data_IF_603539094789
#
_entry.id   IF_603539094789
#
_cell.length_a   1.000
_cell.length_b   1.000
_cell.length_c   1.000
_cell.angle_alpha   90.00
_cell.angle_beta   90.00
_cell.angle_gamma   90.00
#
_symmetry.space_group_name_H-M   'P 1'
#
loop_
_entity.id
_entity.type
_entity.pdbx_description
1 polymer ?
#
# COMPACT_ATOMS: atom_id res chain seq x y z
N UNK A 1 -3.71 7.03 -4.86
CA UNK A 1 -2.48 6.02 -4.72
C UNK A 1 -2.08 6.66 -3.41
N UNK A 2 -1.33 7.95 -3.34
CA UNK A 2 -0.77 8.06 -2.15
C UNK A 2 -1.14 7.76 -0.81
N UNK A 3 -2.65 7.93 -0.63
CA UNK A 3 -3.72 7.51 0.31
C UNK A 3 -3.89 5.58 0.54
N UNK A 4 -3.40 5.00 -0.10
CA UNK A 4 -3.50 4.23 -0.28
C UNK A 4 -2.06 3.64 0.24
N UNK A 5 -0.99 3.99 -0.32
CA UNK A 5 0.49 3.41 0.33
C UNK A 5 0.35 3.96 1.81
N UNK A 6 -0.10 5.35 2.24
CA UNK A 6 -0.08 5.45 3.78
C UNK A 6 -0.96 4.68 4.83
N UNK A 7 -2.17 4.50 4.06
CA UNK A 7 -3.26 3.24 4.91
C UNK A 7 -2.14 1.71 5.28
N UNK A 8 -2.11 1.43 4.11
CA UNK A 8 -1.11 0.11 3.78
C UNK A 8 -0.17 0.24 5.11
N UNK A 9 0.56 1.05 4.80
CA UNK A 9 1.94 1.22 5.94
C UNK A 9 1.45 1.89 7.80
N UNK A 10 0.49 2.25 7.85
CA UNK A 10 -0.26 2.43 8.95
C UNK A 10 -0.65 1.33 9.42
N UNK A 11 -1.57 0.36 8.76
CA UNK A 11 -1.98 -0.84 8.84
C UNK A 11 -0.83 -1.62 9.27
N UNK A 12 0.59 -1.47 9.18
CA UNK A 12 1.42 -2.65 9.59
C UNK A 12 2.35 -1.68 10.54
N UNK A 13 1.99 -0.72 11.11
CA UNK A 13 2.59 -0.06 12.17
C UNK A 13 4.17 0.02 11.66
N UNK A 14 4.45 0.04 10.36
CA UNK A 14 5.43 0.91 10.16
C UNK A 14 5.78 2.22 9.54
N UNK A 15 5.13 2.81 9.62
CA UNK A 15 5.43 4.73 9.69
C UNK A 15 4.07 5.19 9.97
N UNK A 16 4.20 6.26 10.91
CA UNK A 16 3.26 7.16 11.44
C UNK A 16 3.33 8.50 10.67
N UNK A 17 2.49 9.31 10.84
CA UNK A 17 2.37 10.54 10.23
C UNK A 17 3.05 11.57 10.67
N UNK A 18 4.04 12.43 10.52
CA UNK A 18 5.08 13.62 11.20
C UNK A 18 3.77 13.68 12.03
N UNK A 19 4.31 14.28 13.15
CA UNK A 19 4.16 14.92 14.42
C UNK A 19 3.87 16.15 13.94
N UNK A 20 4.85 17.15 13.67
CA UNK A 20 4.95 18.47 13.08
C UNK A 20 4.15 18.80 11.58
N UNK A 21 2.86 18.57 11.22
CA UNK A 21 2.28 18.87 10.00
C UNK A 21 2.51 20.24 9.28
N UNK A 22 2.76 20.92 10.38
CA UNK A 22 3.01 21.96 9.16
C UNK A 22 4.51 22.34 8.74
N UNK A 23 5.50 21.95 9.57
CA UNK A 23 6.93 21.56 9.07
C UNK A 23 6.95 20.66 8.08
N UNK A 24 6.19 19.60 7.65
CA UNK A 24 6.54 18.75 6.86
C UNK A 24 6.04 19.14 5.97
N UNK A 25 4.74 19.97 5.96
CA UNK A 25 4.08 20.69 4.48
C UNK A 25 4.72 21.74 4.02
N UNK A 26 5.60 22.28 4.96
CA UNK A 26 6.76 23.22 4.22
C UNK A 26 8.00 22.68 3.47
N UNK A 27 8.47 21.78 4.33
CA UNK A 27 9.65 20.56 3.29
C UNK A 27 9.11 19.99 2.25
N UNK A 28 7.62 19.79 2.13
CA UNK A 28 7.34 19.14 1.04
C UNK A 28 7.02 20.30 -0.32
N UNK A 29 7.01 21.40 0.50
CA UNK A 29 6.77 22.63 -0.88
C UNK A 29 8.12 22.52 -1.57
N UNK A 30 9.18 23.13 -0.42
CA UNK A 30 10.61 23.13 -0.66
C UNK A 30 11.15 21.94 -1.47
N UNK A 31 10.55 20.84 -1.91
CA UNK A 31 11.22 19.57 -2.42
C UNK A 31 10.05 19.35 -3.77
N UNK A 32 9.66 20.24 -3.74
CA UNK A 32 8.41 20.54 -5.13
C UNK A 32 9.26 21.60 -5.87
N UNK A 33 9.71 22.67 -5.32
CA UNK A 33 10.33 24.00 -5.89
C UNK A 33 11.89 23.41 -6.23
N UNK A 34 12.88 22.46 -5.62
CA UNK A 34 14.13 21.86 -6.02
C UNK A 34 13.84 21.06 -6.86
N UNK A 35 12.67 20.07 -7.01
CA UNK A 35 12.64 18.75 -8.00
C UNK A 35 13.35 17.96 -7.48
N UNK A 36 13.62 18.15 -5.99
CA UNK A 36 14.93 17.40 -5.11
C UNK A 36 14.53 17.33 -3.78
N UNK A 37 14.59 15.96 -3.03
CA UNK A 37 14.66 16.07 -1.48
C UNK A 37 15.45 16.71 -0.64
N UNK A 38 14.44 17.85 0.04
CA UNK A 38 15.85 18.71 0.89
C UNK A 38 15.42 18.42 2.61
N UNK A 39 16.63 17.35 2.68
CA UNK A 39 16.90 16.60 3.78
C UNK A 39 16.59 17.45 4.98
N UNK A 40 16.78 18.58 5.03
CA UNK A 40 17.25 19.19 6.62
C UNK A 40 15.66 19.95 6.87
N UNK A 41 14.94 19.90 6.15
CA UNK A 41 13.74 20.64 6.08
C UNK A 41 12.79 19.53 6.94
N UNK A 42 13.05 18.02 6.02
CA UNK A 42 11.94 17.10 6.65
C UNK A 42 12.76 16.73 8.00
N UNK A 43 14.09 16.81 8.20
CA UNK A 43 14.44 16.07 9.77
C UNK A 43 14.28 16.93 10.88
N UNK A 44 14.39 18.58 10.24
CA UNK A 44 13.61 19.54 11.50
C UNK A 44 12.29 19.37 11.39
N UNK A 45 11.33 18.71 10.42
CA UNK A 45 10.15 18.35 11.02
C UNK A 45 9.68 16.83 11.99
N UNK A 46 11.02 16.58 11.97
CA UNK A 46 11.02 15.13 12.81
C UNK A 46 10.70 13.78 11.77
N UNK A 47 10.68 14.07 10.55
CA UNK A 47 10.36 13.09 9.66
C UNK A 47 12.05 12.05 9.56
N UNK A 48 12.17 11.23 9.72
CA UNK A 48 13.29 10.28 9.39
C UNK A 48 13.50 9.59 7.94
N UNK A 49 11.91 9.59 7.42
CA UNK A 49 11.57 9.01 5.86
C UNK A 49 11.00 9.27 5.07
N UNK A 50 11.48 9.79 3.71
CA UNK A 50 10.35 10.51 3.19
C UNK A 50 10.17 9.45 1.85
N UNK A 51 8.85 9.44 1.31
CA UNK A 51 8.61 8.89 -0.09
C UNK A 51 8.11 9.66 -1.27
N UNK A 52 8.83 9.68 -2.26
CA UNK A 52 8.59 10.55 -3.40
C UNK A 52 7.82 9.56 -4.15
N UNK A 53 6.99 10.31 -4.93
CA UNK A 53 6.09 9.48 -5.94
C UNK A 53 5.77 10.12 -6.95
N UNK A 54 5.81 9.94 -8.43
CA UNK A 54 5.48 10.23 -9.93
C UNK A 54 4.70 9.30 -10.69
N UNK A 55 3.48 9.89 -11.40
CA UNK A 55 2.52 9.41 -12.22
C UNK A 55 3.00 10.35 -13.78
N UNK A 56 3.43 9.43 -15.04
CA UNK A 56 3.51 10.31 -15.93
C UNK A 56 3.32 8.88 -17.38
N UNK A 57 2.57 9.16 -17.92
CA UNK A 57 2.66 8.62 -19.56
C UNK A 57 2.56 6.86 -19.33
N UNK A 58 1.89 6.67 -17.89
CA UNK A 58 1.24 5.16 -18.02
C UNK A 58 2.68 4.26 -16.93
N UNK A 59 3.46 5.19 -16.64
CA UNK A 59 4.47 4.71 -15.91
C UNK A 59 3.98 5.65 -14.20
N UNK A 60 4.33 4.55 -13.14
CA UNK A 60 4.80 5.49 -11.94
C UNK A 60 5.54 5.32 -11.60
N UNK A 61 6.52 6.21 -10.77
CA UNK A 61 7.83 6.16 -10.35
C UNK A 61 7.90 5.95 -8.64
N UNK A 62 8.18 5.45 -7.69
CA UNK A 62 8.47 5.59 -6.13
C UNK A 62 9.98 5.42 -6.10
N UNK A 63 10.61 6.69 -4.73
CA UNK A 63 12.12 6.82 -4.40
C UNK A 63 11.43 6.91 -3.02
N UNK A 64 12.14 6.21 -2.36
CA UNK A 64 12.19 5.92 -0.72
C UNK A 64 13.55 6.86 -0.28
N UNK A 65 13.57 7.46 0.50
CA UNK A 65 14.76 8.23 1.46
C UNK A 65 14.84 7.98 2.79
N UNK A 66 15.96 7.80 3.63
CA UNK A 66 16.36 8.12 4.92
C UNK A 66 16.92 9.56 4.69
N UNK A 67 16.08 9.96 5.04
CA UNK A 67 16.17 11.52 5.80
C UNK A 67 17.34 12.19 6.83
N UNK A 68 17.73 11.22 7.48
CA UNK A 68 18.81 11.28 8.26
C UNK A 68 20.10 10.85 7.88
N UNK A 69 20.61 9.68 6.88
CA UNK A 69 21.62 9.20 6.53
C UNK A 69 21.67 10.32 5.23
N UNK A 70 20.53 10.91 4.42
CA UNK A 70 20.57 11.29 3.22
C UNK A 70 20.77 10.27 1.90
N UNK A 71 20.54 8.84 2.39
CA UNK A 71 20.12 8.16 1.02
C UNK A 71 19.24 7.81 0.79
N UNK A 72 19.25 7.15 -0.88
CA UNK A 72 18.07 6.58 -1.36
C UNK A 72 18.33 5.12 -1.04
N UNK A 73 16.91 4.93 -0.43
CA UNK A 73 16.99 3.08 -0.14
C UNK A 73 16.27 2.38 -1.02
N UNK A 74 15.26 3.16 -1.58
CA UNK A 74 14.36 2.67 -3.04
C UNK A 74 14.49 3.51 -4.38
N UNK A 75 14.46 3.05 -5.50
CA UNK A 75 13.91 4.00 -6.80
C UNK A 75 13.75 2.82 -8.13
N UNK A 76 12.53 3.24 -7.58
CA UNK A 76 11.65 2.15 -8.69
C UNK A 76 10.69 2.66 -10.02
N UNK A 77 10.46 1.80 -10.85
CA UNK A 77 9.72 2.17 -11.81
C UNK A 77 8.14 1.00 -12.30
N UNK A 78 7.39 1.38 -12.65
CA UNK A 78 6.35 0.40 -12.52
C UNK A 78 5.29 0.91 -13.61
N UNK A 79 5.38 -0.12 -14.80
CA UNK A 79 4.66 0.06 -16.07
C UNK A 79 3.27 -0.07 -15.71
N UNK A 80 2.11 0.40 -16.38
CA UNK A 80 0.29 -0.09 -16.11
C UNK A 80 0.21 0.70 -15.40
N UNK A 81 0.74 1.56 -14.83
CA UNK A 81 -0.10 2.94 -14.02
C UNK A 81 -1.68 3.46 -14.67
N UNK A 82 -2.45 2.91 -14.81
CA UNK A 82 -3.17 3.20 -15.27
C UNK A 82 -4.42 3.27 -14.17
N UNK A 83 -5.48 4.32 -14.30
CA UNK A 83 -6.38 4.68 -13.06
C UNK A 83 -7.04 3.75 -12.46
N UNK A 84 -7.70 2.31 -13.55
CA UNK A 84 -8.28 1.40 -13.15
C UNK A 84 -7.13 0.01 -12.15
N UNK A 85 -6.24 0.34 -12.09
CA UNK A 85 -4.61 -0.45 -11.76
C UNK A 85 -4.29 0.27 -10.73
N UNK A 86 -4.68 1.78 -10.61
CA UNK A 86 -3.63 2.35 -9.20
C UNK A 86 -3.64 1.81 -8.03
N UNK A 87 -5.04 1.30 -7.62
CA UNK A 87 -5.19 0.80 -6.73
C UNK A 87 -3.97 -0.42 -5.52
N UNK A 88 -3.98 -1.39 -7.22
CA UNK A 88 -2.86 -2.44 -6.73
C UNK A 88 -1.35 -2.37 -7.02
N UNK A 89 -1.56 -1.51 -7.84
CA UNK A 89 -0.18 -0.91 -8.15
C UNK A 89 0.66 0.06 -6.25
N UNK A 90 -0.63 0.69 -6.26
CA UNK A 90 -0.04 1.47 -4.55
C UNK A 90 0.03 0.33 -3.58
N UNK A 91 -0.94 -0.78 -3.74
CA UNK A 91 -0.06 -1.99 -2.40
C UNK A 91 1.11 -2.75 -3.18
N UNK A 92 1.10 -2.93 -4.56
CA UNK A 92 2.87 -3.12 -4.72
C UNK A 92 3.88 -1.97 -4.12
N UNK A 93 3.45 -0.89 -4.10
CA UNK A 93 4.54 -0.11 -3.71
C UNK A 93 4.99 0.21 -2.51
N UNK A 94 3.86 -0.13 -1.63
CA UNK A 94 3.68 -0.56 -0.12
C UNK A 94 4.48 -1.55 0.19
N UNK A 95 4.12 -3.01 -0.38
CA UNK A 95 4.98 -3.91 -0.50
C UNK A 95 6.86 -3.92 -0.57
N UNK A 96 6.95 -2.77 -1.23
CA UNK A 96 8.17 -2.37 -2.03
C UNK A 96 8.58 -1.88 -0.81
N UNK A 97 8.29 -0.61 -0.17
CA UNK A 97 8.71 0.09 0.91
C UNK A 97 8.79 -0.43 2.12
N UNK A 98 7.68 -1.34 2.47
CA UNK A 98 8.16 -2.33 3.37
C UNK A 98 8.90 -3.31 3.68
N UNK A 99 9.68 -4.27 2.35
CA UNK A 99 10.64 -4.66 2.29
C UNK A 99 11.88 -3.87 2.25
N UNK A 100 11.98 -2.51 1.30
CA UNK A 100 13.06 -1.92 1.67
C UNK A 100 13.36 -1.21 3.43
N UNK A 101 12.66 -0.98 3.88
CA UNK A 101 12.69 -0.68 5.38
C UNK A 101 12.68 -1.77 6.36
N UNK A 102 12.60 -2.67 6.64
CA UNK A 102 12.12 -3.76 7.15
C UNK A 102 12.70 -5.56 6.75
N UNK A 103 13.08 -5.27 5.39
CA UNK A 103 14.09 -6.17 5.12
C UNK A 103 13.00 -7.87 5.50
N UNK A 104 11.70 -7.77 5.60
CA UNK A 104 10.43 -8.60 5.56
C UNK A 104 9.39 -8.36 4.17
N UNK A 105 8.99 -9.12 3.55
CA UNK A 105 7.64 -8.96 2.49
C UNK A 105 6.44 -8.08 2.98
N UNK A 106 5.67 -7.36 2.23
CA UNK A 106 4.83 -6.77 2.46
C UNK A 106 3.77 -7.45 2.21
N UNK A 107 2.76 -7.61 2.89
CA UNK A 107 1.51 -8.34 2.84
C UNK A 107 -0.14 -7.59 2.12
N UNK A 108 0.37 -6.33 1.82
CA UNK A 108 -0.60 -5.32 0.92
C UNK A 108 -1.48 -5.99 -0.23
N UNK A 109 -0.42 -6.62 -1.25
CA UNK A 109 -1.04 -6.93 -2.27
C UNK A 109 -2.10 -8.36 -2.02
N UNK A 110 -1.68 -8.65 -1.13
CA UNK A 110 -2.79 -9.96 -0.35
C UNK A 110 -4.15 -9.55 -0.39
N UNK A 111 -4.80 -10.79 -0.42
CA UNK A 111 -6.45 -11.03 -0.46
C UNK A 111 -6.49 -11.73 0.96
N UNK A 112 -7.62 -11.88 1.24
CA UNK A 112 -8.35 -12.58 2.42
C UNK A 112 -9.88 -13.07 2.02
N UNK A 113 -9.95 -14.48 1.99
CA UNK A 113 -11.02 -14.57 1.50
C UNK A 113 -11.77 -15.46 3.26
N UNK A 114 -13.45 -14.87 2.88
CA UNK A 114 -13.91 -15.15 4.11
C UNK A 114 -15.27 -15.61 4.15
N UNK A 115 -16.46 -16.17 5.50
CA UNK A 115 -17.82 -16.42 4.87
C UNK A 115 -18.93 -15.16 5.08
N UNK A 116 -19.81 -14.97 4.23
CA UNK A 116 -20.86 -13.41 4.19
C UNK A 116 -21.92 -14.91 4.77
N UNK A 117 -21.97 -14.11 5.73
CA UNK A 117 -23.92 -14.18 5.92
C UNK A 117 -24.97 -13.93 5.15
N UNK A 118 -25.94 -15.00 4.47
CA UNK A 118 -26.81 -14.78 3.69
C UNK A 118 -28.08 -15.15 4.07
N UNK A 119 -28.05 -15.23 5.39
CA UNK A 119 -29.49 -16.18 6.12
C UNK A 119 -28.85 -17.31 7.06
N UNK A 120 -30.15 -17.68 8.08
CA UNK A 120 -29.70 -18.70 9.27
C UNK A 120 -28.78 -20.14 8.21
N UNK A 121 -28.89 -20.41 7.60
CA UNK A 121 -28.98 -21.35 7.15
C UNK A 121 -27.52 -21.44 5.46
N UNK A 122 -27.24 -20.18 5.08
CA UNK A 122 -26.55 -19.51 4.13
C UNK A 122 -25.68 -19.30 4.07
N UNK A 123 -24.20 -19.35 3.81
CA UNK A 123 -23.01 -19.00 3.85
C UNK A 123 -22.41 -18.58 2.56
N UNK A 124 -21.87 -17.39 2.14
CA UNK A 124 -21.35 -17.42 1.12
C UNK A 124 -19.62 -17.31 0.83
N UNK A 125 -18.73 -17.68 0.12
CA UNK A 125 -17.42 -16.97 -0.05
C UNK A 125 -17.33 -15.73 -0.39
N UNK A 126 -16.75 -15.15 0.01
CA UNK A 126 -16.23 -13.71 -0.62
C UNK A 126 -14.71 -13.77 -0.46
N UNK A 127 -14.25 -12.64 -1.16
CA UNK A 127 -13.01 -12.00 -1.24
C UNK A 127 -12.61 -10.65 -1.41
N UNK A 128 -11.54 -10.17 -0.38
CA UNK A 128 -11.44 -8.86 -0.06
C UNK A 128 -9.68 -8.53 0.11
N UNK A 129 -9.55 -7.57 -0.56
CA UNK A 129 -7.93 -6.64 -0.12
C UNK A 129 -7.72 -7.25 1.30
N UNK A 130 -6.31 -7.18 1.61
CA UNK A 130 -5.75 -6.75 2.97
C UNK A 130 -6.25 -6.08 3.52
N UNK A 131 -6.66 -4.76 3.21
CA UNK A 131 -6.95 -3.67 3.42
C UNK A 131 -8.67 -3.69 4.30
N UNK A 132 -9.36 -4.87 3.65
CA UNK A 132 -10.76 -4.48 3.54
C UNK A 132 -11.77 -4.52 2.36
N UNK A 133 -10.83 -3.56 1.83
CA UNK A 133 -11.78 -3.13 0.42
C UNK A 133 -11.76 -4.10 -0.67
N UNK A 134 -12.24 -3.52 -1.77
CA UNK A 134 -13.05 -4.57 -2.81
C UNK A 134 -13.70 -6.34 -2.43
N UNK A 135 -14.91 -5.78 -1.43
CA UNK A 135 -15.52 -7.11 -1.17
C UNK A 135 -15.66 -7.63 -2.68
N UNK A 136 -15.97 -8.41 -2.06
CA UNK A 136 -16.12 -9.60 -3.84
C UNK A 136 -17.19 -10.66 -3.36
N UNK A 137 -18.20 -10.91 -3.81
CA UNK A 137 -18.86 -12.54 -3.45
C UNK A 137 -18.23 -13.67 -4.66
N UNK A 138 -17.85 -14.80 -4.55
CA UNK A 138 -17.39 -15.72 -5.38
C UNK A 138 -18.34 -16.80 -5.49
N UNK A 139 -19.14 -17.16 -4.39
CA UNK A 139 -20.13 -18.85 -4.59
C UNK A 139 -21.46 -17.74 -4.61
N UNK A 140 -22.73 -18.25 -4.86
CA UNK A 140 -24.14 -17.98 -4.69
C UNK A 140 -24.73 -19.79 -4.74
N UNK A 141 -24.57 -20.11 -3.72
CA UNK A 141 -24.62 -21.16 -4.07
C UNK A 141 -26.23 -21.15 -2.59
N UNK A 142 -27.09 -22.42 -3.04
CA UNK A 142 -28.39 -22.50 -2.41
C UNK A 142 -27.46 -23.58 -1.01
N UNK A 143 -26.70 -23.86 -0.55
CA UNK A 143 -26.26 -24.59 0.19
C UNK A 143 -25.03 -24.02 1.11
N UNK A 144 -24.71 -24.74 2.22
CA UNK A 144 -23.89 -24.06 3.15
C UNK A 144 -22.28 -24.20 2.24
N UNK A 145 -22.05 -23.27 1.80
CA UNK A 145 -20.29 -22.86 1.72
C UNK A 145 -19.72 -22.67 2.90
N UNK A 146 -18.31 -23.40 3.23
CA UNK A 146 -17.98 -23.62 4.51
C UNK A 146 -16.60 -23.65 4.75
N UNK A 147 -15.69 -23.39 5.04
CA UNK A 147 -14.32 -23.07 5.50
C UNK A 147 -13.50 -22.71 3.94
N UNK A 148 -13.51 -21.74 3.13
CA UNK A 148 -12.46 -21.49 2.25
C UNK A 148 -11.15 -21.48 2.60
N UNK A 149 -10.38 -22.61 1.50
CA UNK A 149 -9.11 -22.42 1.68
C UNK A 149 -8.08 -22.17 0.29
N UNK A 150 -7.20 -21.07 0.35
CA UNK A 150 -6.31 -20.73 -0.83
C UNK A 150 -5.42 -21.53 -1.34
N UNK A 151 -5.61 -21.97 -2.61
CA UNK A 151 -4.57 -23.13 -3.14
C UNK A 151 -3.28 -22.14 -2.81
N UNK A 152 -2.01 -22.73 -2.99
CA UNK A 152 -0.47 -22.54 -3.05
C UNK A 152 -0.41 -21.35 -3.58
N UNK A 153 -0.91 -21.60 -4.77
CA UNK A 153 -0.45 -20.41 -6.22
C UNK A 153 -1.47 -18.64 -6.13
N UNK A 154 -2.16 -18.73 -4.77
CA UNK A 154 -3.22 -17.59 -4.80
C UNK A 154 -3.89 -17.36 -5.93
N UNK A 155 -4.12 -18.30 -6.47
CA UNK A 155 -5.56 -17.91 -8.09
C UNK A 155 -6.84 -18.83 -7.76
N UNK A 156 -6.59 -19.84 -6.56
CA UNK A 156 -8.02 -20.48 -6.52
C UNK A 156 -8.04 -20.78 -5.54
N UNK A 157 -9.23 -21.00 -4.73
CA UNK A 157 -10.03 -21.02 -3.36
C UNK A 157 -10.79 -22.54 -3.73
N UNK A 158 -10.46 -23.47 -2.83
CA UNK A 158 -11.22 -24.32 -2.43
C UNK A 158 -11.96 -24.48 -1.21
#
# INVERSE_FOLDING_TARGET
MAEVIQNDLALADVAVRPANKAAAAAAAEADQRAGSVQFDGWTAAGVSYVVRGSVSGGEARLELYDAVTKQRLLGQAYSGAQVRDARRLAHRMADDIMTALTQAPGIFSTRIAFLTDRGPSRKEVSVMDADGAGVRQLTNESALVAAPAWGLNGTEIY
#
